data_IF_682314232157
#
_entry.id   IF_682314232157
#
_cell.length_a   1.000
_cell.length_b   1.000
_cell.length_c   1.000
_cell.angle_alpha   90.00
_cell.angle_beta   90.00
_cell.angle_gamma   90.00
#
_symmetry.space_group_name_H-M   'P 1'
#
loop_
_entity.id
_entity.type
_entity.pdbx_description
1 polymer ?
#
# COMPACT_ATOMS: atom_id res chain seq x y z
N UNK A 1 -1.96 -35.77 -61.52
CA UNK A 1 -2.11 -35.32 -60.17
C UNK A 1 -2.40 -34.31 -59.65
N UNK A 2 -3.47 -33.46 -59.41
CA UNK A 2 -4.17 -32.37 -59.33
C UNK A 2 -4.34 -32.62 -57.14
N UNK A 3 -3.47 -31.85 -56.55
CA UNK A 3 -3.60 -31.34 -55.03
C UNK A 3 -4.40 -29.77 -54.79
N UNK A 4 -5.55 -30.29 -54.78
CA UNK A 4 -6.41 -29.64 -54.00
C UNK A 4 -5.96 -28.91 -52.70
N UNK A 5 -5.68 -28.14 -52.34
CA UNK A 5 -5.61 -27.23 -51.23
C UNK A 5 -6.52 -27.17 -50.70
N UNK A 6 -6.84 -27.45 -49.24
CA UNK A 6 -8.46 -26.56 -48.29
C UNK A 6 -8.10 -25.98 -47.47
N UNK A 7 -8.22 -24.27 -47.99
CA UNK A 7 -8.11 -24.01 -46.47
C UNK A 7 -9.31 -23.61 -45.50
N UNK A 8 -9.08 -23.71 -44.48
CA UNK A 8 -10.19 -23.62 -43.42
C UNK A 8 -10.36 -22.30 -43.00
N UNK A 9 -11.39 -21.48 -43.42
CA UNK A 9 -11.46 -19.95 -42.87
C UNK A 9 -12.24 -20.52 -41.58
N UNK A 10 -11.96 -19.88 -40.27
CA UNK A 10 -12.43 -20.36 -39.07
C UNK A 10 -13.20 -18.76 -38.98
N UNK A 11 -14.48 -18.10 -39.23
CA UNK A 11 -14.96 -17.35 -38.92
C UNK A 11 -15.75 -17.38 -37.56
N UNK A 12 -14.89 -16.72 -36.26
CA UNK A 12 -15.30 -16.52 -35.26
C UNK A 12 -16.47 -15.34 -35.13
N UNK A 13 -17.76 -15.06 -34.98
CA UNK A 13 -18.54 -14.67 -34.56
C UNK A 13 -18.52 -14.00 -33.03
N UNK A 14 -17.96 -13.18 -33.05
CA UNK A 14 -18.12 -12.72 -32.05
C UNK A 14 -19.33 -11.95 -31.62
N UNK A 15 -20.37 -11.97 -30.67
CA UNK A 15 -21.58 -11.08 -30.24
C UNK A 15 -20.81 -10.02 -29.69
N UNK A 16 -21.82 -8.45 -30.86
CA UNK A 16 -21.71 -7.22 -30.29
C UNK A 16 -22.35 -7.29 -28.94
N UNK A 17 -21.84 -6.48 -27.91
CA UNK A 17 -22.17 -6.38 -26.79
C UNK A 17 -22.50 -4.38 -27.31
N UNK A 18 -23.38 -4.32 -27.82
CA UNK A 18 -24.54 -2.73 -27.65
C UNK A 18 -24.15 -2.56 -26.23
N UNK A 19 -23.41 -1.28 -25.45
CA UNK A 19 -23.64 -0.83 -24.58
C UNK A 19 -24.70 0.37 -24.48
N UNK A 20 -25.71 -0.08 -23.95
CA UNK A 20 -26.69 1.07 -23.59
C UNK A 20 -26.21 1.68 -22.66
N UNK A 21 -25.85 3.31 -23.77
CA UNK A 21 -25.79 4.71 -22.68
C UNK A 21 -26.94 5.19 -21.70
N UNK A 22 -26.66 4.60 -20.59
CA UNK A 22 -27.89 4.85 -19.95
C UNK A 22 -27.52 6.41 -19.64
N UNK A 23 -28.76 7.82 -19.65
CA UNK A 23 -28.07 9.11 -20.07
C UNK A 23 -28.52 9.66 -17.81
N UNK A 24 -27.17 10.16 -18.21
CA UNK A 24 -27.00 10.80 -16.58
C UNK A 24 -27.68 11.75 -16.24
N UNK A 25 -28.75 11.40 -15.64
CA UNK A 25 -29.63 12.27 -14.66
C UNK A 25 -28.80 13.46 -13.91
N UNK A 26 -28.63 14.47 -14.10
CA UNK A 26 -28.09 15.82 -13.60
C UNK A 26 -29.40 16.51 -12.60
N UNK A 27 -29.00 15.37 -11.36
CA UNK A 27 -30.02 16.45 -10.12
C UNK A 27 -29.39 18.13 -9.95
N UNK A 28 -30.09 18.75 -9.96
CA UNK A 28 -29.93 20.32 -9.84
C UNK A 28 -29.00 19.99 -8.15
N UNK A 29 -28.18 20.66 -7.93
CA UNK A 29 -26.96 21.16 -6.82
C UNK A 29 -28.11 21.96 -5.96
N UNK A 30 -29.34 21.46 -5.08
CA UNK A 30 -29.75 22.58 -4.19
C UNK A 30 -28.51 23.43 -3.27
N UNK A 31 -28.81 24.40 -3.52
CA UNK A 31 -28.36 25.74 -2.95
C UNK A 31 -28.36 25.39 -1.22
N UNK A 32 -26.53 25.58 -0.99
CA UNK A 32 -26.32 25.58 0.99
C UNK A 32 -27.09 26.42 1.39
N UNK A 33 -28.55 25.71 2.19
CA UNK A 33 -29.06 26.68 3.31
C UNK A 33 -28.20 26.59 4.78
N UNK A 34 -27.24 27.36 4.42
CA UNK A 34 -26.08 27.30 6.02
C UNK A 34 -28.05 27.36 6.87
N UNK A 35 -27.28 26.48 7.70
CA UNK A 35 -28.86 26.64 9.10
C UNK A 35 -28.47 28.24 9.48
N UNK A 36 -28.97 28.88 9.83
CA UNK A 36 -29.36 30.30 10.73
C UNK A 36 -29.04 29.95 12.02
N UNK A 37 -27.80 30.01 12.73
CA UNK A 37 -27.45 30.11 14.04
C UNK A 37 -28.57 30.78 14.89
N UNK A 38 -29.47 30.19 15.04
CA UNK A 38 -30.45 31.46 15.93
C UNK A 38 -29.54 32.07 17.27
N UNK A 39 -28.83 33.18 17.84
CA UNK A 39 -28.79 32.80 18.75
C UNK A 39 -29.08 32.52 20.05
N UNK A 40 -28.63 31.81 20.77
CA UNK A 40 -29.61 30.80 21.71
C UNK A 40 -29.08 32.08 22.92
N UNK A 41 -30.45 32.91 23.14
CA UNK A 41 -30.63 33.44 24.65
C UNK A 41 -29.70 34.44 25.62
N UNK A 42 -29.23 35.20 24.85
CA UNK A 42 -28.62 36.15 25.80
C UNK A 42 -29.96 36.69 27.43
N UNK A 43 -29.57 35.84 28.34
CA UNK A 43 -30.23 35.80 29.18
C UNK A 43 -30.12 34.96 30.22
N UNK A 44 -29.03 33.92 30.38
CA UNK A 44 -28.31 33.45 31.86
C UNK A 44 -27.07 34.43 32.11
N UNK A 45 -27.14 34.42 33.04
CA UNK A 45 -26.53 35.09 34.55
C UNK A 45 -25.67 34.20 34.61
N UNK A 46 -24.25 34.66 34.32
CA UNK A 46 -23.44 33.08 35.28
C UNK A 46 -23.74 32.89 36.24
N UNK A 47 -24.21 31.43 36.79
CA UNK A 47 -24.34 31.41 38.23
C UNK A 47 -23.41 31.64 39.22
N UNK A 48 -23.34 32.56 40.31
CA UNK A 48 -22.80 32.76 41.19
C UNK A 48 -21.89 31.94 41.98
N UNK A 49 -20.75 32.38 41.66
CA UNK A 49 -20.04 31.29 42.08
C UNK A 49 -19.72 31.69 43.81
N UNK A 50 -20.90 30.64 44.52
CA UNK A 50 -20.74 30.44 45.72
C UNK A 50 -19.61 29.62 46.62
N UNK A 51 -18.83 30.25 46.88
CA UNK A 51 -17.25 30.10 47.28
C UNK A 51 -17.30 29.21 48.69
N UNK A 52 -17.95 28.13 48.55
CA UNK A 52 -18.16 27.25 49.56
C UNK A 52 -18.00 25.62 49.20
N UNK A 53 -16.88 25.23 48.20
CA UNK A 53 -16.31 23.64 48.07
C UNK A 53 -15.05 24.26 47.53
N UNK A 54 -14.41 23.52 48.76
CA UNK A 54 -12.64 23.14 48.66
C UNK A 54 -12.29 22.38 47.28
N UNK A 55 -11.36 22.80 46.63
CA UNK A 55 -11.06 21.65 45.55
C UNK A 55 -10.37 20.71 46.17
N UNK A 56 -11.02 19.62 46.16
CA UNK A 56 -9.96 18.28 46.61
C UNK A 56 -9.02 18.32 45.67
N UNK A 57 -7.86 17.83 46.91
CA UNK A 57 -6.30 18.16 45.79
C UNK A 57 -6.35 16.88 44.76
N UNK A 58 -6.40 17.36 43.55
CA UNK A 58 -6.27 16.49 42.51
C UNK A 58 -4.72 15.59 42.69
N UNK A 59 -5.11 14.36 42.79
CA UNK A 59 -3.83 13.65 43.06
C UNK A 59 -3.17 13.74 41.93
N UNK A 60 -1.71 14.04 41.86
CA UNK A 60 -0.46 14.15 40.80
C UNK A 60 -1.05 13.14 39.91
N UNK A 61 -1.49 13.29 38.43
CA UNK A 61 -1.60 12.16 37.76
C UNK A 61 -0.48 11.27 38.06
N UNK A 62 -0.71 10.42 38.21
CA UNK A 62 0.06 9.00 38.49
C UNK A 62 0.71 8.87 37.34
N UNK A 63 2.48 8.92 37.32
CA UNK A 63 3.07 8.61 36.01
C UNK A 63 2.65 7.20 35.45
N UNK A 64 1.52 7.56 34.20
CA UNK A 64 1.64 6.34 33.54
C UNK A 64 2.59 5.24 33.54
N UNK A 65 2.22 3.78 34.18
CA UNK A 65 3.26 3.17 33.91
C UNK A 65 4.06 2.93 32.59
N UNK A 66 5.23 3.52 32.47
CA UNK A 66 5.79 2.82 30.99
C UNK A 66 5.80 1.75 30.06
N UNK A 67 4.85 1.69 29.24
CA UNK A 67 4.30 0.69 28.40
C UNK A 67 5.93 0.02 28.37
N UNK A 68 6.03 -1.53 28.30
CA UNK A 68 6.76 -1.64 27.79
C UNK A 68 7.00 -1.31 26.74
N UNK A 69 8.44 -1.01 26.04
CA UNK A 69 8.69 -0.86 24.45
C UNK A 69 8.74 -2.23 24.07
N UNK A 70 7.56 -2.22 23.03
CA UNK A 70 8.02 -2.92 21.80
C UNK A 70 9.06 -4.08 21.69
N UNK A 71 9.06 -4.90 20.95
CA UNK A 71 10.07 -5.88 20.48
C UNK A 71 11.34 -5.00 19.39
N UNK A 72 12.33 -4.74 19.02
CA UNK A 72 13.12 -4.22 18.23
C UNK A 72 12.67 -4.85 17.04
N UNK A 73 12.34 -3.77 16.52
CA UNK A 73 11.98 -4.44 14.47
C UNK A 73 12.88 -5.12 13.89
N UNK A 74 12.34 -5.93 13.38
CA UNK A 74 13.03 -7.37 12.61
C UNK A 74 12.79 -7.32 10.82
N UNK A 75 13.58 -6.93 9.76
CA UNK A 75 12.74 -6.88 8.87
C UNK A 75 12.31 -8.07 7.81
N UNK A 76 11.91 -7.91 7.07
CA UNK A 76 10.89 -9.31 6.36
C UNK A 76 12.18 -10.13 5.58
N UNK A 77 11.69 -11.08 6.08
CA UNK A 77 12.67 -12.44 5.44
C UNK A 77 12.75 -12.61 3.67
N UNK A 78 14.09 -12.47 3.20
CA UNK A 78 13.35 -12.36 1.98
C UNK A 78 13.50 -13.90 1.34
N UNK A 79 12.98 -13.81 0.26
CA UNK A 79 12.40 -14.88 -0.99
C UNK A 79 13.68 -15.84 -1.09
N UNK A 80 13.63 -17.17 -0.77
CA UNK A 80 14.30 -17.57 -1.36
C UNK A 80 14.29 -17.61 -3.07
N UNK A 81 13.34 -17.74 -4.08
CA UNK A 81 13.17 -17.74 -5.31
C UNK A 81 11.60 -17.56 -5.08
N UNK A 82 11.25 -16.19 -6.41
CA UNK A 82 9.56 -15.93 -7.11
C UNK A 82 9.28 -16.66 -7.51
N UNK A 83 9.21 -17.99 -7.81
CA UNK A 83 8.87 -19.45 -8.68
C UNK A 83 7.84 -19.27 -7.67
N UNK A 84 6.32 -19.93 -8.06
CA UNK A 84 4.90 -20.16 -7.18
C UNK A 84 4.70 -19.12 -6.12
N UNK A 85 5.73 -17.95 -6.19
CA UNK A 85 4.82 -16.77 -5.36
C UNK A 85 3.97 -15.75 -5.84
N UNK A 86 3.51 -15.30 -4.73
CA UNK A 86 2.47 -13.59 -5.76
C UNK A 86 3.18 -12.65 -4.91
N UNK A 87 3.50 -11.66 -5.88
CA UNK A 87 4.38 -10.83 -5.87
C UNK A 87 3.24 -9.23 -6.02
N UNK A 88 3.02 -8.62 -4.93
CA UNK A 88 2.76 -7.38 -5.00
C UNK A 88 2.79 -6.06 -6.23
N UNK A 89 2.17 -5.24 -6.89
CA UNK A 89 2.53 -4.28 -7.14
C UNK A 89 2.10 -3.37 -6.56
N UNK A 90 2.30 -2.31 -5.98
CA UNK A 90 1.68 -1.30 -5.49
C UNK A 90 2.05 0.04 -6.34
N UNK A 91 1.05 0.81 -6.69
CA UNK A 91 1.27 1.97 -7.77
C UNK A 91 0.59 3.40 -6.82
N UNK A 92 1.30 4.44 -6.52
CA UNK A 92 0.31 5.31 -6.55
C UNK A 92 -0.49 5.86 -8.11
N UNK A 93 -1.39 6.58 -8.14
CA UNK A 93 -2.60 6.78 -8.92
C UNK A 93 -1.88 7.70 -9.97
N UNK A 94 -0.63 7.28 -10.32
CA UNK A 94 0.24 8.22 -11.40
C UNK A 94 0.61 7.35 -12.45
N UNK A 95 0.04 7.62 -13.46
CA UNK A 95 0.13 6.90 -14.77
C UNK A 95 1.67 6.37 -15.08
N UNK A 96 2.91 6.89 -14.94
CA UNK A 96 4.17 6.63 -15.29
C UNK A 96 4.82 5.48 -14.56
N UNK A 97 4.31 5.63 -13.09
CA UNK A 97 4.83 4.65 -11.91
C UNK A 97 4.08 3.27 -12.79
N UNK A 98 2.73 3.40 -12.64
CA UNK A 98 1.80 2.17 -13.18
C UNK A 98 2.29 1.82 -14.50
N UNK A 99 2.98 2.02 -15.44
CA UNK A 99 3.34 1.58 -16.96
C UNK A 99 4.50 1.26 -16.65
N UNK A 100 5.76 1.90 -15.96
CA UNK A 100 6.54 0.36 -15.45
C UNK A 100 7.00 -0.46 -14.52
N UNK A 101 5.56 -0.35 -13.83
CA UNK A 101 5.34 -1.61 -13.04
C UNK A 101 4.60 -2.85 -13.60
N UNK A 102 3.75 -2.37 -14.88
CA UNK A 102 3.06 -3.18 -15.82
C UNK A 102 4.30 -3.74 -16.27
N UNK A 103 5.62 -3.04 -16.66
CA UNK A 103 6.33 -3.61 -18.13
C UNK A 103 7.28 -4.38 -17.32
N UNK A 104 7.44 -3.80 -15.60
CA UNK A 104 8.06 -4.76 -15.12
C UNK A 104 7.96 -6.50 -14.63
N UNK A 105 6.48 -6.11 -14.84
CA UNK A 105 5.32 -7.55 -14.00
C UNK A 105 5.53 -8.51 -15.27
N UNK A 106 5.43 -7.93 -16.31
CA UNK A 106 5.85 -8.92 -17.70
C UNK A 106 7.02 -9.85 -17.78
N UNK A 107 7.92 -8.65 -17.78
CA UNK A 107 9.50 -9.05 -17.63
C UNK A 107 9.27 -10.31 -16.51
N UNK A 108 9.06 -10.19 -15.09
CA UNK A 108 9.36 -11.14 -14.09
C UNK A 108 8.53 -12.34 -14.49
N UNK A 109 7.15 -12.12 -15.05
CA UNK A 109 6.25 -13.26 -15.63
C UNK A 109 7.57 -13.97 -16.42
N UNK A 110 7.87 -13.28 -17.20
CA UNK A 110 8.23 -14.09 -18.68
C UNK A 110 9.57 -15.38 -17.68
N UNK A 111 10.45 -14.66 -16.87
CA UNK A 111 11.21 -15.52 -16.14
C UNK A 111 11.29 -16.23 -15.22
N UNK A 112 10.06 -16.22 -14.49
CA UNK A 112 9.21 -17.07 -13.55
C UNK A 112 7.42 -16.94 -14.16
N UNK A 113 7.39 -17.97 -14.87
CA UNK A 113 5.92 -18.30 -15.47
C UNK A 113 4.90 -18.92 -14.38
N UNK A 114 5.36 -19.55 -13.21
CA UNK A 114 4.30 -19.64 -12.07
C UNK A 114 4.47 -18.49 -11.13
N UNK A 115 4.77 -17.25 -11.58
CA UNK A 115 4.35 -16.16 -10.81
C UNK A 115 3.43 -15.53 -10.70
N UNK A 116 2.04 -15.26 -8.96
CA UNK A 116 1.34 -14.57 -9.16
C UNK A 116 1.50 -13.43 -9.19
N UNK A 117 0.93 -12.82 -9.88
CA UNK A 117 0.69 -10.80 -9.96
C UNK A 117 -0.12 -10.26 -9.96
N UNK A 118 -0.21 -9.36 -8.37
CA UNK A 118 -1.45 -8.74 -7.86
C UNK A 118 -1.27 -7.13 -7.96
N UNK A 119 -1.82 -6.57 -8.91
CA UNK A 119 -1.52 -5.23 -8.77
C UNK A 119 -2.59 -4.33 -7.21
N UNK A 120 -2.47 -3.52 -7.35
CA UNK A 120 -3.18 -2.28 -6.41
C UNK A 120 -2.54 -1.12 -6.75
N UNK A 121 -3.71 0.02 -6.73
CA UNK A 121 -3.38 0.93 -7.24
C UNK A 121 -3.81 1.68 -5.53
N UNK A 122 -3.44 3.05 -5.52
CA UNK A 122 -4.34 4.40 -4.34
C UNK A 122 -4.42 5.42 -4.93
N UNK A 123 -5.49 6.59 -3.77
CA UNK A 123 -5.22 7.66 -4.69
C UNK A 123 -3.76 8.33 -4.37
N UNK A 124 -3.47 9.39 -5.38
CA UNK A 124 -2.39 10.20 -5.28
C UNK A 124 -2.50 11.12 -4.02
N UNK A 125 -1.22 10.99 -3.44
CA UNK A 125 -0.91 12.23 -2.68
C UNK A 125 -1.48 12.20 -1.38
N UNK A 126 -1.90 10.38 -1.05
CA UNK A 126 -2.42 9.81 -0.08
C UNK A 126 -1.25 8.85 0.58
N UNK A 127 -1.34 8.68 2.05
CA UNK A 127 -0.84 7.83 2.85
C UNK A 127 -1.86 6.62 2.58
N UNK A 128 -1.97 5.46 2.29
CA UNK A 128 -2.93 4.12 2.09
C UNK A 128 -3.21 3.34 3.20
N UNK A 129 -2.18 3.97 4.13
CA UNK A 129 -2.19 3.27 5.66
C UNK A 129 -3.17 4.35 6.50
N UNK A 130 -3.20 5.48 6.30
CA UNK A 130 -4.52 6.75 6.65
C UNK A 130 -5.55 6.42 5.56
N UNK A 131 -5.88 5.85 4.35
CA UNK A 131 -6.41 6.39 3.31
C UNK A 131 -7.78 5.60 3.70
N UNK A 132 -9.22 5.60 3.08
CA UNK A 132 -10.38 5.20 3.51
C UNK A 132 -10.07 3.48 2.38
N UNK A 133 -8.79 3.27 1.83
CA UNK A 133 -8.51 2.06 1.09
C UNK A 133 -7.59 1.43 2.15
N UNK A 134 -7.23 1.90 3.22
CA UNK A 134 -6.63 1.01 4.73
C UNK A 134 -7.29 -0.27 4.52
N UNK A 135 -8.01 -0.75 4.60
CA UNK A 135 -8.46 -2.27 5.12
C UNK A 135 -8.21 -2.86 3.49
N UNK A 136 -8.76 -2.73 2.62
CA UNK A 136 -8.35 -3.41 1.17
C UNK A 136 -6.97 -3.07 0.95
N UNK A 137 -6.20 -2.49 1.07
CA UNK A 137 -4.76 -2.52 1.43
C UNK A 137 -3.86 -3.74 2.27
N UNK A 138 -4.54 -3.88 3.48
CA UNK A 138 -4.01 -4.82 4.08
C UNK A 138 -4.69 -6.20 3.86
N UNK A 139 -5.85 -6.28 3.56
CA UNK A 139 -6.32 -8.08 2.77
C UNK A 139 -5.38 -8.06 1.62
N UNK A 140 -5.20 -7.17 0.82
CA UNK A 140 -4.08 -7.49 -0.39
C UNK A 140 -3.16 -7.60 -0.08
N UNK A 141 -1.97 -6.85 0.96
CA UNK A 141 -0.67 -7.26 1.25
C UNK A 141 -0.50 -8.56 2.31
N UNK A 142 -2.08 -8.71 2.80
CA UNK A 142 -1.81 -10.71 3.34
C UNK A 142 -1.75 -11.94 2.43
N UNK A 143 -2.34 -11.37 1.27
CA UNK A 143 -2.49 -12.24 0.15
C UNK A 143 -1.31 -12.21 -1.19
N UNK A 144 -0.02 -11.34 -1.11
CA UNK A 144 1.57 -11.11 -1.45
C UNK A 144 2.67 -12.04 -0.68
N UNK A 145 3.50 -12.48 -1.14
CA UNK A 145 4.56 -12.45 -0.67
C UNK A 145 5.48 -11.44 -0.31
N UNK A 146 5.99 -10.79 -1.37
CA UNK A 146 6.55 -9.75 -1.40
C UNK A 146 6.05 -8.37 -2.34
N UNK A 147 6.40 -7.42 -2.16
CA UNK A 147 6.07 -6.51 -3.39
C UNK A 147 6.89 -5.39 -3.61
N UNK A 148 6.66 -4.74 -4.59
CA UNK A 148 7.29 -3.84 -5.31
C UNK A 148 6.27 -2.45 -5.74
N UNK A 149 6.80 -1.22 -5.16
CA UNK A 149 5.90 -0.48 -4.93
C UNK A 149 6.92 0.72 -5.92
N UNK A 150 5.85 1.43 -6.58
CA UNK A 150 6.67 2.24 -7.64
C UNK A 150 5.38 3.89 -6.92
N UNK A 151 6.54 4.95 -6.57
CA UNK A 151 6.45 5.81 -6.68
C UNK A 151 7.04 7.23 -7.59
N UNK A 152 6.13 7.81 -8.53
CA UNK A 152 5.86 8.58 -9.37
C UNK A 152 5.45 9.99 -8.66
N UNK A 153 5.99 10.62 -8.12
CA UNK A 153 5.55 12.24 -7.97
C UNK A 153 7.11 12.55 -7.61
N UNK A 154 7.83 13.80 -7.70
CA UNK A 154 8.79 14.72 -7.06
C UNK A 154 8.36 15.61 -5.68
N UNK A 155 6.69 15.53 -6.02
CA UNK A 155 6.63 16.58 -5.16
C UNK A 155 7.23 16.64 -3.30
N UNK A 156 7.47 17.47 -2.87
CA UNK A 156 8.46 17.37 -1.76
C UNK A 156 7.37 17.30 -0.39
N UNK A 157 5.84 17.30 -0.35
CA UNK A 157 5.50 17.60 0.91
C UNK A 157 5.40 16.28 1.44
N UNK A 158 5.18 15.39 0.84
CA UNK A 158 4.82 13.80 1.87
C UNK A 158 6.15 13.10 2.07
N UNK A 159 7.00 12.85 2.95
CA UNK A 159 8.14 12.50 3.75
C UNK A 159 6.65 11.28 3.72
N UNK A 160 5.63 11.40 4.14
CA UNK A 160 4.56 10.14 4.93
C UNK A 160 4.57 9.33 3.68
N UNK A 161 4.73 9.19 2.17
CA UNK A 161 4.47 8.53 1.58
C UNK A 161 5.65 6.88 1.27
N UNK A 162 6.86 7.57 1.81
CA UNK A 162 8.21 7.13 2.23
C UNK A 162 8.02 5.71 3.28
N UNK A 163 6.77 6.13 3.94
CA UNK A 163 6.35 4.69 5.17
C UNK A 163 5.87 3.91 5.09
N UNK A 164 5.51 3.80 3.74
CA UNK A 164 4.76 2.44 2.61
C UNK A 164 5.32 1.58 3.12
N UNK A 165 6.65 1.53 2.23
CA UNK A 165 7.41 0.09 1.82
C UNK A 165 7.97 -0.57 3.77
N UNK A 166 7.86 0.68 4.71
CA UNK A 166 8.06 0.23 6.08
C UNK A 166 7.45 -0.48 6.55
N UNK A 167 6.16 -0.04 6.11
CA UNK A 167 4.57 -0.87 6.73
C UNK A 167 4.58 -1.89 6.32
N UNK A 168 5.01 -1.94 4.81
CA UNK A 168 4.98 -3.55 4.28
C UNK A 168 5.79 -4.50 4.86
N UNK A 169 7.05 -4.16 5.02
CA UNK A 169 8.17 -4.95 5.67
C UNK A 169 8.16 -5.65 6.99
N UNK A 170 7.05 -4.19 7.11
CA UNK A 170 6.61 -4.30 9.34
C UNK A 170 5.65 -5.19 9.35
N UNK A 171 5.10 -6.03 8.15
CA UNK A 171 4.00 -7.05 8.12
C UNK A 171 4.64 -8.59 7.74
N UNK A 172 6.12 -8.41 7.16
CA UNK A 172 6.69 -9.47 6.94
C UNK A 172 6.71 -10.33 5.53
N UNK A 173 6.97 -8.64 4.87
CA UNK A 173 6.55 -8.58 3.48
C UNK A 173 7.84 -7.77 2.77
N UNK A 174 8.52 -8.80 2.30
CA UNK A 174 10.23 -8.02 1.42
C UNK A 174 9.73 -6.68 0.33
N UNK A 175 10.12 -6.06 0.64
CA UNK A 175 9.68 -4.87 0.04
C UNK A 175 10.42 -4.03 -0.93
N UNK A 176 10.32 -3.75 -2.51
CA UNK A 176 11.18 -2.75 -3.15
C UNK A 176 10.68 -1.87 -3.41
N UNK A 177 11.51 -0.31 -2.96
CA UNK A 177 11.06 0.96 -3.91
C UNK A 177 11.30 1.54 -4.97
N UNK A 178 10.62 1.36 -5.92
CA UNK A 178 11.11 1.81 -7.73
C UNK A 178 10.55 3.79 -7.30
N UNK A 179 11.62 4.55 -7.35
CA UNK A 179 11.49 5.44 -6.95
C UNK A 179 12.31 6.54 -8.11
N UNK A 180 11.84 7.77 -8.41
CA UNK A 180 13.20 8.48 -9.17
C UNK A 180 14.65 8.23 -8.84
N UNK A 181 15.59 8.58 -9.47
CA UNK A 181 16.67 8.82 -8.82
C UNK A 181 17.39 10.08 -8.47
N UNK A 182 16.15 11.32 -8.58
CA UNK A 182 16.71 12.42 -8.27
C UNK A 182 15.96 12.71 -6.56
N UNK A 183 14.84 11.96 -6.37
CA UNK A 183 13.82 11.86 -5.22
C UNK A 183 15.10 10.80 -4.17
N UNK A 184 15.54 9.81 -5.07
CA UNK A 184 16.21 8.95 -3.79
C UNK A 184 17.55 9.59 -3.25
N UNK A 185 18.27 10.83 -4.05
CA UNK A 185 19.27 11.40 -3.56
C UNK A 185 18.61 12.52 -2.65
N UNK A 186 17.54 12.99 -3.18
CA UNK A 186 17.43 14.17 -2.24
C UNK A 186 16.71 13.38 -0.45
N UNK A 187 16.27 12.39 -0.28
CA UNK A 187 16.03 11.46 0.67
C UNK A 187 17.22 10.87 1.34
N UNK A 188 18.61 10.57 0.18
CA UNK A 188 19.51 10.17 0.86
C UNK A 188 20.63 11.49 1.59
N UNK A 189 20.03 12.86 0.89
CA UNK A 189 20.89 13.74 2.08
C UNK A 189 20.03 14.25 3.22
N UNK A 190 19.09 13.67 3.28
CA UNK A 190 18.03 14.39 4.49
C UNK A 190 18.23 13.14 5.70
N UNK A 191 19.68 13.61 6.33
CA UNK A 191 20.07 12.77 7.44
C UNK A 191 19.09 12.31 8.83
N UNK A 192 18.08 13.05 8.56
CA UNK A 192 16.97 12.89 9.61
C UNK A 192 15.53 11.85 9.31
N UNK A 193 15.77 11.37 7.85
CA UNK A 193 14.90 10.31 7.65
C UNK A 193 15.59 9.51 6.74
N UNK A 194 16.67 8.40 6.68
CA UNK A 194 17.60 7.68 6.17
C UNK A 194 16.30 6.49 5.19
N UNK A 195 15.70 6.83 4.46
CA UNK A 195 14.97 5.70 4.05
C UNK A 195 15.19 4.58 2.89
N UNK A 196 17.12 4.61 2.80
CA UNK A 196 17.39 3.49 2.29
C UNK A 196 18.55 3.14 3.46
N UNK A 197 17.88 3.28 4.48
CA UNK A 197 18.66 2.72 5.32
C UNK A 197 17.70 1.19 5.70
N UNK A 198 16.26 1.63 5.07
CA UNK A 198 15.04 0.68 5.75
C UNK A 198 14.64 -0.01 4.82
N UNK A 199 14.36 0.25 3.07
CA UNK A 199 14.04 -0.39 2.10
C UNK A 199 15.12 -0.47 1.08
N UNK A 200 15.40 -1.38 0.28
CA UNK A 200 15.94 -1.57 -0.80
C UNK A 200 14.61 -0.63 -1.89
N UNK A 201 15.82 0.70 -2.16
CA UNK A 201 15.38 1.38 -3.36
C UNK A 201 16.22 1.39 -4.53
N UNK A 202 15.66 0.77 -5.88
CA UNK A 202 15.91 0.92 -7.32
C UNK A 202 15.46 2.68 -7.67
N UNK A 203 16.93 2.96 -8.26
CA UNK A 203 16.77 4.20 -8.91
C UNK A 203 16.40 4.07 -9.96
N UNK A 204 15.49 5.16 -11.03
CA UNK A 204 14.98 4.90 -11.88
C UNK A 204 14.65 6.03 -12.33
N UNK A 205 14.90 6.30 -14.09
CA UNK A 205 14.09 7.67 -14.85
C UNK A 205 12.67 6.95 -15.13
N UNK A 206 11.89 7.46 -14.53
CA UNK A 206 10.38 6.95 -14.84
C UNK A 206 10.31 7.27 -16.37
N UNK A 207 10.46 8.01 -16.89
CA UNK A 207 9.98 7.83 -18.47
C UNK A 207 10.87 7.06 -19.29
N UNK A 208 12.00 6.57 -18.46
CA UNK A 208 13.16 5.46 -19.16
C UNK A 208 12.28 3.89 -19.06
N UNK A 209 11.78 3.97 -20.47
CA UNK A 209 10.27 2.29 -20.49
C UNK A 209 11.22 1.54 -21.87
N UNK A 210 12.79 1.92 -22.34
CA UNK A 210 13.21 1.21 -23.05
C UNK A 210 13.42 -0.90 -22.57
N UNK A 211 13.46 -1.49 -23.13
CA UNK A 211 13.73 -2.76 -23.14
C UNK A 211 15.09 -3.39 -22.30
N UNK A 212 16.14 -2.57 -22.57
CA UNK A 212 17.30 -2.53 -22.26
C UNK A 212 17.00 -1.96 -20.43
N UNK A 213 16.46 -0.57 -20.11
CA UNK A 213 16.25 -0.57 -18.43
C UNK A 213 15.57 -1.03 -17.67
N UNK A 214 14.50 -1.73 -18.66
CA UNK A 214 13.57 -2.91 -18.27
C UNK A 214 13.91 -3.60 -17.46
N UNK A 215 15.06 -4.55 -18.11
CA UNK A 215 15.60 -5.78 -17.82
C UNK A 215 16.46 -5.29 -16.44
N UNK A 216 17.59 -4.43 -16.78
CA UNK A 216 17.93 -4.17 -15.53
C UNK A 216 17.37 -4.01 -14.50
N UNK A 217 16.20 -3.23 -14.13
CA UNK A 217 15.47 -2.79 -13.14
C UNK A 217 14.90 -4.25 -12.82
N UNK A 218 13.87 -5.30 -13.50
CA UNK A 218 13.73 -6.56 -13.43
C UNK A 218 14.69 -7.20 -12.32
N UNK A 219 16.20 -7.23 -13.04
CA UNK A 219 17.22 -8.05 -12.14
C UNK A 219 17.95 -6.72 -11.00
N UNK A 220 17.56 -6.17 -11.13
CA UNK A 220 17.86 -5.60 -9.77
C UNK A 220 16.68 -5.64 -8.69
N UNK A 221 15.44 -5.84 -8.89
CA UNK A 221 14.32 -5.99 -8.28
C UNK A 221 14.54 -7.84 -7.86
N UNK A 222 14.40 -8.38 -8.51
CA UNK A 222 14.57 -9.95 -8.59
C UNK A 222 15.35 -10.08 -7.55
N UNK A 223 16.90 -9.29 -7.53
CA UNK A 223 17.91 -9.65 -6.73
C UNK A 223 17.27 -9.03 -5.00
N UNK A 224 16.49 -7.83 -5.51
CA UNK A 224 16.84 -7.28 -4.16
C UNK A 224 15.52 -7.97 -3.07
N UNK A 225 14.54 -8.73 -4.14
CA UNK A 225 13.70 -9.31 -3.59
C UNK A 225 14.44 -10.59 -2.19
N UNK A 226 14.81 -11.61 -3.25
CA UNK A 226 15.65 -12.60 -2.85
C UNK A 226 17.18 -12.87 -2.45
N UNK A 227 18.13 -12.06 -2.42
CA UNK A 227 19.42 -12.20 -1.58
C UNK A 227 18.96 -11.75 -0.47
N UNK A 228 19.67 -12.53 0.49
CA UNK A 228 19.45 -11.64 2.02
C UNK A 228 20.33 -10.12 1.88
N UNK A 229 19.80 -10.08 3.29
CA UNK A 229 20.33 -8.84 4.06
C UNK A 229 21.72 -8.54 3.98
N UNK A 230 22.49 -7.67 3.60
CA UNK A 230 23.50 -7.79 4.02
C UNK A 230 23.23 -7.15 6.09
N UNK A 231 24.29 -7.14 6.60
CA UNK A 231 24.52 -6.49 7.94
C UNK A 231 24.13 -5.38 8.01
N UNK A 232 25.14 -4.38 7.27
CA UNK A 232 24.95 -3.16 7.26
C UNK A 232 23.42 -2.84 7.28
N UNK A 233 22.85 -3.57 6.16
CA UNK A 233 21.27 -3.33 6.01
C UNK A 233 20.46 -3.60 7.37
N UNK A 234 20.94 -4.89 8.11
CA UNK A 234 20.11 -5.59 9.12
C UNK A 234 20.27 -4.23 10.23
N UNK A 235 21.44 -3.28 10.72
CA UNK A 235 21.50 -2.50 11.45
C UNK A 235 20.62 -1.63 11.02
N UNK A 236 20.50 -0.70 9.97
CA UNK A 236 20.57 0.25 9.70
C UNK A 236 18.42 -0.20 9.84
N UNK A 237 17.91 -1.09 10.38
CA UNK A 237 16.57 -1.77 10.66
C UNK A 237 16.44 -1.36 11.86
N UNK A 238 17.63 -1.65 12.92
CA UNK A 238 17.37 -1.60 14.62
C UNK A 238 17.56 -0.08 14.84
N UNK A 239 18.02 0.70 14.13
CA UNK A 239 18.03 2.18 14.38
C UNK A 239 16.58 2.94 14.21
N UNK A 240 15.57 1.91 14.61
CA UNK A 240 13.92 2.68 13.57
C UNK A 240 13.33 3.04 14.76
N UNK A 241 13.27 4.53 14.74
CA UNK A 241 11.96 4.93 16.07
C UNK A 241 10.54 4.03 15.92
N UNK A 242 10.26 3.57 16.93
CA UNK A 242 9.27 2.94 17.15
C UNK A 242 7.91 3.73 16.83
N UNK A 243 7.27 3.54 15.30
CA UNK A 243 6.65 4.21 14.96
C UNK A 243 5.45 3.34 15.77
N UNK A 244 4.56 3.97 16.93
CA UNK A 244 3.57 3.56 17.48
C UNK A 244 2.31 3.68 16.41
N UNK A 245 2.26 1.99 15.55
CA UNK A 245 0.90 1.93 14.97
C UNK A 245 -0.28 1.61 16.08
N UNK A 246 -0.93 2.73 15.93
CA UNK A 246 -2.04 3.22 16.72
C UNK A 246 -2.76 1.77 17.15
N UNK A 247 -2.93 1.57 18.65
CA UNK A 247 -3.51 0.43 18.80
C UNK A 247 -4.77 -0.29 18.38
N UNK A 248 -5.43 -0.06 17.28
CA UNK A 248 -5.62 -0.61 16.25
C UNK A 248 -5.38 -1.51 15.53
N UNK A 249 -4.96 -2.78 15.72
CA UNK A 249 -6.22 -4.00 15.74
C UNK A 249 -5.81 -5.17 16.40
N UNK A 250 -6.15 -5.71 17.51
CA UNK A 250 -5.65 -6.98 18.44
C UNK A 250 -7.59 -7.60 17.21
N UNK A 251 -8.29 -7.01 17.70
CA UNK A 251 -9.26 -7.30 17.06
C UNK A 251 -9.64 -7.92 14.99
N UNK A 252 -8.55 -6.86 14.43
CA UNK A 252 -8.77 -7.01 12.78
C UNK A 252 -7.79 -8.33 12.88
N UNK A 253 -6.72 -8.55 13.21
CA UNK A 253 -6.35 -10.10 13.18
C UNK A 253 -7.26 -11.03 13.28
N UNK A 254 -7.71 -10.93 14.83
CA UNK A 254 -8.98 -12.10 14.95
C UNK A 254 -10.26 -12.39 14.05
N UNK A 255 -10.75 -11.36 14.03
CA UNK A 255 -11.68 -10.72 13.04
C UNK A 255 -11.71 -11.68 11.32
N UNK A 256 -10.52 -11.00 11.10
CA UNK A 256 -9.92 -11.27 9.35
C UNK A 256 -9.36 -12.87 9.30
N UNK A 257 -8.99 -13.73 10.27
CA UNK A 257 -8.66 -14.68 10.41
C UNK A 257 -10.10 -15.61 10.48
N UNK A 258 -10.71 -15.09 11.32
CA UNK A 258 -12.45 -16.27 11.47
C UNK A 258 -12.58 -15.77 9.91
N UNK A 259 -13.08 -14.83 9.36
CA UNK A 259 -13.97 -14.42 8.41
C UNK A 259 -13.22 -15.09 6.85
N UNK A 260 -11.71 -14.84 6.78
CA UNK A 260 -11.09 -15.68 5.46
C UNK A 260 -11.28 -17.02 5.81
N UNK A 261 -11.24 -17.83 7.44
CA UNK A 261 -11.61 -19.38 7.31
C UNK A 261 -13.05 -19.82 7.08
N UNK A 262 -14.23 -18.78 7.32
CA UNK A 262 -15.42 -18.58 6.78
C UNK A 262 -15.10 -18.60 5.07
N UNK A 263 -14.73 -18.14 4.83
CA UNK A 263 -14.47 -18.05 3.21
C UNK A 263 -14.25 -19.12 2.27
N UNK A 264 -12.88 -19.69 2.64
CA UNK A 264 -12.39 -20.54 2.46
C UNK A 264 -13.53 -21.87 2.49
N UNK A 265 -14.18 -21.90 3.65
CA UNK A 265 -15.04 -23.46 4.15
C UNK A 265 -16.13 -22.80 2.83
N UNK A 266 -16.92 -21.95 2.43
CA UNK A 266 -17.58 -21.97 1.91
C UNK A 266 -17.40 -21.99 0.31
N UNK A 267 -16.21 -21.28 0.17
CA UNK A 267 -15.38 -21.64 -2.04
C UNK A 267 -15.21 -23.68 -1.42
N UNK A 268 -14.82 -24.41 -0.54
CA UNK A 268 -14.89 -25.75 -0.44
C UNK A 268 -15.82 -26.86 -0.65
N UNK A 269 -17.22 -25.55 -0.43
CA UNK A 269 -18.61 -25.91 -0.72
C UNK A 269 -19.26 -26.14 -1.42
N UNK A 270 -18.91 -25.58 -2.16
CA UNK A 270 -19.09 -25.53 -3.74
C UNK A 270 -18.57 -25.72 -4.73
N UNK A 271 -17.38 -26.20 -4.44
CA UNK A 271 -16.37 -27.18 -5.29
C UNK A 271 -17.01 -28.60 -4.99
N UNK A 272 -17.66 -28.82 -4.62
CA UNK A 272 -18.33 -30.18 -4.11
C UNK A 272 -19.63 -30.56 -4.62
N UNK A 273 -20.41 -29.56 -5.18
CA UNK A 273 -21.44 -29.99 -5.70
C UNK A 273 -20.99 -29.58 -7.61
#
# INVERSE_FOLDING_TARGET
MNKILFIFFSVFLFPVVTWAQTPFESRPQNSNVFPELHPAGADQAPPAFNGETPLKPVKPFAKKPKRPLPPPYKPAERLSSLDGKAVGFLANSHPAAQELLLKISDNLKKRHPNLDVRFMTYEENTDITDSPQKNEFFVWLQSVNAVVTGIADNNPIRSEQTSIPTHIERNGRPTVLLAESSYLKKINQDEKHPLHQRIRAVGTDLSETDAPAINRLTDEIEKALTQPLSDKEKESFKSLPEINLPDAMPDFRERFEKEWSLQLSEESKTAQL
#
